data_IF_618497148785
#
_entry.id   IF_618497148785
#
_cell.length_a   1.000
_cell.length_b   1.000
_cell.length_c   1.000
_cell.angle_alpha   90.00
_cell.angle_beta   90.00
_cell.angle_gamma   90.00
#
_symmetry.space_group_name_H-M   'P 1'
#
loop_
_entity.id
_entity.type
_entity.pdbx_description
1 polymer ?
#
# COMPACT_ATOMS: atom_id res chain seq x y z
N UNK A 1 -11.31 11.34 10.61
CA UNK A 1 -10.99 12.91 11.53
C UNK A 1 -12.59 12.69 11.67
N UNK A 2 -12.98 12.91 13.08
CA UNK A 2 -13.90 13.36 13.55
C UNK A 2 -14.41 14.93 14.17
N UNK A 3 -13.51 15.83 14.47
CA UNK A 3 -13.28 17.01 14.67
C UNK A 3 -12.13 17.58 14.62
N UNK A 4 -12.12 18.88 14.46
CA UNK A 4 -10.90 19.89 14.68
C UNK A 4 -11.19 20.76 15.48
N UNK A 5 -10.19 20.85 16.54
CA UNK A 5 -10.64 22.10 17.41
C UNK A 5 -9.51 23.37 17.38
N UNK A 6 -9.32 24.34 16.92
CA UNK A 6 -8.49 25.32 16.67
C UNK A 6 -8.29 26.08 17.85
N UNK A 7 -8.77 26.03 19.10
CA UNK A 7 -8.43 26.73 19.88
C UNK A 7 -7.53 26.13 20.98
N UNK A 8 -7.99 24.84 20.66
CA UNK A 8 -7.00 23.68 21.68
C UNK A 8 -5.88 23.25 20.87
N UNK A 9 -5.79 23.88 19.40
CA UNK A 9 -4.84 23.08 18.22
C UNK A 9 -4.61 22.06 18.25
N UNK A 10 -5.97 21.08 18.26
CA UNK A 10 -5.99 19.68 18.63
C UNK A 10 -7.38 18.98 17.59
N UNK A 11 -6.53 18.24 16.95
CA UNK A 11 -7.59 16.76 15.94
C UNK A 11 -7.87 15.91 16.86
N UNK A 12 -9.45 15.36 16.87
CA UNK A 12 -9.82 13.99 17.14
C UNK A 12 -10.13 13.34 16.37
N UNK A 13 -9.03 12.00 16.37
CA UNK A 13 -9.15 10.73 15.29
C UNK A 13 -9.94 9.52 15.80
N UNK A 14 -11.14 9.01 14.83
CA UNK A 14 -11.65 7.83 15.18
C UNK A 14 -10.45 6.76 14.84
N UNK A 15 -10.23 5.62 15.44
CA UNK A 15 -9.83 4.45 14.85
C UNK A 15 -10.68 2.96 14.99
N UNK A 16 -11.51 3.11 13.98
CA UNK A 16 -11.80 1.84 14.20
C UNK A 16 -12.00 0.40 14.42
N UNK A 17 -10.40 0.08 13.96
CA UNK A 17 -9.68 -1.50 15.03
C UNK A 17 -10.23 -1.27 16.30
N UNK A 18 -9.57 -0.08 17.26
CA UNK A 18 -9.88 -0.27 18.28
C UNK A 18 -11.27 0.66 19.10
N UNK A 19 -12.12 1.23 18.20
CA UNK A 19 -13.01 1.30 18.60
C UNK A 19 -13.18 2.74 19.63
N UNK A 20 -11.70 3.03 19.08
CA UNK A 20 -11.60 4.38 19.96
C UNK A 20 -11.59 6.09 19.18
N UNK A 21 -11.08 6.87 20.13
CA UNK A 21 -11.05 8.06 19.60
C UNK A 21 -9.88 8.69 20.48
N UNK A 22 -8.93 9.16 19.77
CA UNK A 22 -7.52 9.42 20.27
C UNK A 22 -7.38 11.00 19.67
N UNK A 23 -6.94 11.77 20.68
CA UNK A 23 -6.90 13.54 20.06
C UNK A 23 -5.20 13.90 20.23
N UNK A 24 -5.03 14.28 18.73
CA UNK A 24 -3.50 14.44 18.66
C UNK A 24 -3.27 15.85 18.42
N UNK A 25 -2.87 16.73 19.63
CA UNK A 25 -2.19 17.91 19.08
C UNK A 25 -1.39 18.28 17.75
N UNK A 26 -2.02 19.27 17.06
CA UNK A 26 -1.76 19.88 15.55
C UNK A 26 0.14 19.62 15.66
N UNK A 27 0.96 19.30 16.51
CA UNK A 27 2.44 19.41 16.49
C UNK A 27 2.92 18.17 15.84
N UNK A 28 2.01 17.42 16.52
CA UNK A 28 2.73 16.06 16.19
C UNK A 28 1.59 15.21 14.90
N UNK A 29 0.56 16.16 14.78
CA UNK A 29 0.20 15.33 13.40
C UNK A 29 1.28 14.84 12.15
N UNK A 30 1.77 15.68 11.64
CA UNK A 30 2.64 14.95 10.87
C UNK A 30 3.71 14.02 10.81
N UNK A 31 4.21 13.80 12.14
CA UNK A 31 5.15 12.91 12.31
C UNK A 31 3.93 11.43 12.75
N UNK A 32 2.88 11.55 13.24
CA UNK A 32 1.79 10.80 13.29
C UNK A 32 1.05 9.94 12.63
N UNK A 33 0.81 11.06 11.58
CA UNK A 33 -0.37 10.98 10.69
C UNK A 33 -0.41 11.16 9.36
N UNK A 34 -0.96 9.70 8.29
CA UNK A 34 -0.14 10.35 6.67
C UNK A 34 -1.86 9.92 6.25
N UNK A 35 -1.79 11.02 5.26
CA UNK A 35 -3.21 11.13 4.38
C UNK A 35 -3.38 9.41 4.03
N UNK A 36 -4.27 8.86 3.71
CA UNK A 36 -5.13 7.36 3.58
C UNK A 36 -5.37 7.21 2.76
N UNK A 37 -5.83 8.18 1.84
CA UNK A 37 -6.19 7.75 0.03
C UNK A 37 -5.56 7.03 -0.86
N UNK A 38 -4.13 7.20 -0.57
CA UNK A 38 -3.88 6.47 -1.50
C UNK A 38 -2.16 5.48 -0.81
N UNK A 39 -1.90 4.02 -1.36
CA UNK A 39 -1.09 4.07 -0.43
C UNK A 39 0.11 3.08 -1.72
N UNK A 40 1.20 2.63 -1.13
CA UNK A 40 2.08 1.80 -2.01
C UNK A 40 1.87 0.24 -2.27
N UNK A 41 1.82 -0.87 -3.03
CA UNK A 41 1.81 -2.07 -3.12
C UNK A 41 2.52 -2.64 -1.67
N UNK A 42 3.91 -1.96 -1.27
CA UNK A 42 4.47 -2.60 0.09
C UNK A 42 3.56 -2.45 1.04
N UNK A 43 3.29 -1.20 1.06
CA UNK A 43 2.49 -0.82 2.44
C UNK A 43 1.14 -1.43 2.46
N UNK A 44 0.68 -1.61 2.01
CA UNK A 44 -0.66 -2.44 1.45
C UNK A 44 -0.26 -3.73 1.54
N UNK A 45 0.75 -4.29 1.70
CA UNK A 45 1.11 -5.64 2.15
C UNK A 45 0.60 -6.15 3.42
N UNK A 46 -0.61 -7.57 3.25
CA UNK A 46 -1.05 -7.88 4.45
C UNK A 46 -2.30 -7.46 4.67
N UNK A 47 -2.50 -6.44 4.12
CA UNK A 47 -4.55 -5.58 4.08
C UNK A 47 -5.36 -6.00 2.43
N UNK A 48 -6.76 -5.83 2.54
CA UNK A 48 -7.00 -6.14 1.78
C UNK A 48 -8.19 -5.44 1.56
N UNK A 49 -8.65 -5.07 0.63
CA UNK A 49 -10.24 -4.37 0.42
C UNK A 49 -10.93 -5.15 -0.74
N UNK A 50 -12.14 -4.40 -0.63
CA UNK A 50 -13.42 -5.04 -2.12
C UNK A 50 -12.95 -4.16 -2.95
N UNK A 51 -12.80 -3.77 -3.25
CA UNK A 51 -12.06 -2.90 -4.81
C UNK A 51 -10.96 -2.08 -4.47
N UNK A 52 -10.15 -2.79 -5.18
CA UNK A 52 -8.76 -1.99 -5.44
C UNK A 52 -8.52 -1.26 -6.93
N UNK A 53 -8.16 0.15 -6.86
CA UNK A 53 -7.89 0.79 -8.44
C UNK A 53 -6.33 0.93 -8.10
N UNK A 54 -5.53 -0.29 -8.90
CA UNK A 54 -4.14 -0.31 -8.49
C UNK A 54 -3.41 0.88 -9.89
N UNK A 55 -3.00 1.90 -9.49
CA UNK A 55 -1.66 2.30 -10.62
C UNK A 55 -0.69 1.61 -10.71
N UNK A 56 -0.12 1.49 -11.80
CA UNK A 56 1.34 0.46 -12.70
C UNK A 56 1.32 1.18 -13.89
N UNK A 57 2.55 1.95 -13.53
CA UNK A 57 2.88 2.91 -14.90
C UNK A 57 4.46 3.16 -14.81
N UNK A 58 5.40 3.70 -15.73
CA UNK A 58 6.63 4.02 -16.04
C UNK A 58 7.02 4.60 -14.47
N UNK A 59 6.26 5.52 -13.97
CA UNK A 59 6.46 6.33 -12.84
C UNK A 59 7.12 5.08 -11.55
N UNK A 60 6.91 4.03 -11.39
CA UNK A 60 7.59 2.94 -11.07
C UNK A 60 8.74 2.51 -11.19
N UNK A 61 9.74 2.65 -10.28
CA UNK A 61 11.11 2.41 -10.82
C UNK A 61 11.05 1.22 -11.57
N UNK A 62 12.10 0.80 -12.64
CA UNK A 62 11.98 -0.26 -12.98
C UNK A 62 12.29 -1.84 -12.96
N UNK A 63 13.32 -1.55 -11.53
CA UNK A 63 13.78 -3.13 -10.94
C UNK A 63 12.13 -2.82 -10.06
N UNK A 64 11.47 -2.14 -9.98
CA UNK A 64 9.94 -2.63 -9.11
C UNK A 64 8.60 -2.94 -10.11
N UNK A 65 8.80 -2.60 -11.44
CA UNK A 65 8.16 -3.51 -12.29
C UNK A 65 8.25 -5.07 -12.78
N UNK A 66 7.68 -5.78 -11.27
CA UNK A 66 8.15 -7.09 -11.36
C UNK A 66 6.64 -7.85 -11.81
N UNK A 67 6.93 -9.26 -11.91
CA UNK A 67 5.44 -10.01 -11.86
C UNK A 67 5.02 -9.99 -10.19
N UNK A 68 5.64 -10.17 -9.48
CA UNK A 68 5.98 -10.32 -7.91
C UNK A 68 5.11 -9.14 -7.42
N UNK A 69 5.04 -7.86 -8.03
CA UNK A 69 4.83 -6.53 -7.39
C UNK A 69 3.40 -6.88 -7.67
N UNK A 70 2.85 -7.14 -9.48
CA UNK A 70 1.55 -6.70 -10.09
C UNK A 70 1.20 -7.91 -9.25
N UNK A 71 1.40 -8.63 -9.68
CA UNK A 71 0.31 -9.92 -8.57
C UNK A 71 0.14 -9.90 -7.13
N UNK A 72 0.92 -8.95 -6.16
CA UNK A 72 0.45 -8.65 -4.96
C UNK A 72 -0.02 -7.64 -5.20
N UNK A 73 -0.22 -6.55 -6.09
CA UNK A 73 -1.12 -5.44 -6.32
C UNK A 73 -2.42 -6.18 -6.05
N UNK A 74 -3.05 -7.30 -7.51
CA UNK A 74 -3.83 -7.87 -8.12
C UNK A 74 -4.93 -8.64 -6.59
N UNK A 75 -3.88 -9.36 -6.05
CA UNK A 75 -4.38 -9.92 -4.73
C UNK A 75 -4.85 -9.45 -3.40
N UNK A 76 -4.72 -7.93 -3.73
CA UNK A 76 -5.34 -7.15 -2.12
C UNK A 76 -6.86 -6.72 -2.66
N UNK A 77 -7.15 -7.11 -3.54
CA UNK A 77 -8.57 -6.71 -4.41
C UNK A 77 -9.56 -8.05 -3.78
N UNK A 78 -10.77 -8.15 -3.30
CA UNK A 78 -11.35 -9.27 -2.80
C UNK A 78 -11.94 -9.71 -3.74
N UNK A 79 -12.94 -8.27 -4.34
CA UNK A 79 -14.09 -8.65 -5.18
C UNK A 79 -13.48 -8.13 -6.95
N UNK A 80 -13.47 -6.89 -6.75
CA UNK A 80 -12.64 -5.82 -7.97
C UNK A 80 -11.45 -5.45 -8.08
N UNK A 81 -10.83 -5.89 -8.93
CA UNK A 81 -9.08 -4.48 -9.12
C UNK A 81 -9.46 -3.96 -10.53
N UNK A 82 -9.70 -2.78 -10.84
CA UNK A 82 -9.04 -1.81 -11.71
C UNK A 82 -7.83 -1.71 -11.84
N UNK A 83 -7.18 -1.87 -13.25
CA UNK A 83 -5.97 -1.25 -13.09
C UNK A 83 -5.80 -0.05 -13.90
N UNK A 84 -5.37 0.64 -13.95
CA UNK A 84 -4.94 2.44 -14.56
C UNK A 84 -3.37 1.79 -14.68
N UNK A 85 -3.10 1.45 -15.89
CA UNK A 85 -1.48 1.27 -16.32
C UNK A 85 -1.16 1.33 -17.79
N UNK A 86 0.04 1.67 -18.24
CA UNK A 86 0.19 1.52 -19.69
C UNK A 86 0.57 0.41 -19.68
N UNK A 87 0.36 -0.22 -21.33
CA UNK A 87 0.55 -1.42 -22.00
C UNK A 87 2.01 -1.98 -22.17
N UNK A 88 2.72 -1.38 -21.63
CA UNK A 88 4.51 -1.19 -21.56
C UNK A 88 4.67 -1.76 -20.41
N UNK A 89 4.09 -0.79 -19.30
CA UNK A 89 4.89 -1.58 -18.07
C UNK A 89 4.34 -3.18 -17.76
N UNK A 90 2.76 -3.29 -17.76
CA UNK A 90 2.21 -4.02 -17.56
C UNK A 90 2.96 -5.63 -18.38
N UNK A 91 3.48 -5.26 -19.17
CA UNK A 91 4.49 -6.62 -20.51
C UNK A 91 5.75 -6.60 -19.65
N UNK A 92 6.11 -5.54 -19.73
CA UNK A 92 7.54 -5.34 -18.75
C UNK A 92 7.94 -6.17 -17.11
N UNK A 93 6.80 -6.35 -16.48
CA UNK A 93 6.79 -6.87 -15.34
C UNK A 93 6.22 -8.30 -15.63
N UNK A 94 5.31 -8.40 -17.02
CA UNK A 94 5.22 -10.12 -16.98
C UNK A 94 6.22 -10.75 -17.39
N UNK A 95 6.90 -9.92 -18.15
CA UNK A 95 8.18 -10.52 -19.11
C UNK A 95 9.25 -10.31 -18.12
N UNK A 96 9.33 -9.76 -17.57
CA UNK A 96 10.55 -9.33 -15.96
C UNK A 96 10.90 -11.34 -15.57
N UNK A 97 11.77 -11.94 -15.52
CA UNK A 97 11.93 -12.79 -14.80
C UNK A 97 12.33 -12.53 -13.23
N UNK A 98 11.61 -13.34 -12.47
CA UNK A 98 11.59 -13.14 -10.98
C UNK A 98 12.80 -13.22 -10.41
N UNK A 99 13.12 -12.61 -9.36
CA UNK A 99 14.44 -12.75 -8.36
C UNK A 99 14.63 -14.05 -8.81
N UNK A 100 15.83 -13.82 -9.17
CA UNK A 100 17.31 -14.78 -8.94
C UNK A 100 17.25 -15.22 -7.97
N UNK A 101 17.03 -16.25 -6.73
CA UNK A 101 17.59 -16.72 -6.00
C UNK A 101 17.28 -16.03 -4.82
N UNK A 102 16.31 -16.13 -4.31
CA UNK A 102 16.09 -16.22 -2.74
C UNK A 102 16.78 -16.97 -1.90
N UNK A 103 18.29 -16.63 -1.60
CA UNK A 103 18.93 -17.22 -0.60
C UNK A 103 18.56 -17.80 0.16
N UNK A 104 17.68 -18.75 0.59
CA UNK A 104 17.22 -19.25 1.60
C UNK A 104 18.01 -20.15 2.14
N UNK A 105 18.69 -20.61 3.28
CA UNK A 105 19.30 -21.61 4.14
C UNK A 105 18.46 -23.14 4.33
N UNK A 106 16.65 -22.53 3.68
CA UNK A 106 15.83 -23.71 4.08
C UNK A 106 16.06 -25.01 3.89
N UNK A 107 17.15 -24.97 2.36
CA UNK A 107 17.46 -25.92 1.55
C UNK A 107 18.53 -27.07 2.08
N UNK A 108 18.88 -26.30 3.09
CA UNK A 108 19.92 -26.71 4.27
C UNK A 108 19.60 -27.67 5.31
N UNK A 109 18.57 -26.97 5.93
CA UNK A 109 17.71 -27.27 7.04
C UNK A 109 16.66 -28.92 7.01
N UNK A 110 16.54 -28.93 5.41
CA UNK A 110 15.16 -30.19 5.28
C UNK A 110 16.65 -31.22 4.62
#
# INVERSE_FOLDING_TARGET
>A
VQSIDNHSETVRIYFSIIDDTIMFPFELLPSSVVLGYASTVHKYQGSSAKVIIGVFDYSTPPSMLTRELLYTLLTRAEKECTLVCQNRAVSKAINASGVTGKNTFLCELL
#
